data_IF_378914050118
#
_entry.id   IF_378914050118
#
_cell.length_a   1.000
_cell.length_b   1.000
_cell.length_c   1.000
_cell.angle_alpha   90.00
_cell.angle_beta   90.00
_cell.angle_gamma   90.00
#
_symmetry.space_group_name_H-M   'P 1'
#
loop_
_entity.id
_entity.type
_entity.pdbx_description
1 polymer ?
#
# COMPACT_ATOMS: atom_id res chain seq x y z
N UNK A 1 4.35 14.05 -8.76
CA UNK A 1 2.90 13.40 -8.49
C UNK A 1 1.62 13.39 -9.23
N UNK A 2 0.85 12.55 -9.13
CA UNK A 2 -0.23 12.59 -9.61
C UNK A 2 -1.58 11.93 -8.79
N UNK A 3 -1.91 12.60 -6.99
CA UNK A 3 -2.62 11.78 -6.51
C UNK A 3 -4.43 11.29 -7.14
N UNK A 4 -4.68 10.79 -6.71
CA UNK A 4 -6.12 10.07 -7.15
C UNK A 4 -6.86 9.48 -6.23
N UNK A 5 -6.47 8.76 -5.18
CA UNK A 5 -7.44 8.72 -4.37
C UNK A 5 -7.05 8.41 -2.92
N UNK A 6 -8.00 9.04 -1.53
CA UNK A 6 -7.15 8.95 -0.50
C UNK A 6 -8.16 8.21 0.43
N UNK A 7 -7.89 7.36 1.73
CA UNK A 7 -8.54 7.46 2.80
C UNK A 7 -7.84 7.53 4.41
N UNK A 8 -8.31 7.61 5.27
CA UNK A 8 -7.93 7.72 6.79
C UNK A 8 -8.40 6.79 7.59
N UNK A 9 -7.32 5.80 8.13
CA UNK A 9 -7.47 5.15 9.40
C UNK A 9 -8.34 5.74 10.23
N UNK A 10 -8.10 4.73 11.28
CA UNK A 10 -8.70 5.12 13.02
C UNK A 10 -7.58 5.85 13.74
N UNK A 11 -6.20 5.64 13.29
CA UNK A 11 -5.18 6.39 14.06
C UNK A 11 -5.26 7.64 12.99
N UNK A 12 -5.57 8.11 12.55
CA UNK A 12 -5.73 9.19 11.48
C UNK A 12 -4.65 9.16 10.38
N UNK A 13 -4.38 8.11 10.29
CA UNK A 13 -2.89 8.17 8.73
C UNK A 13 -4.00 8.10 7.70
N UNK A 14 -3.16 8.91 6.78
CA UNK A 14 -3.61 8.93 5.50
C UNK A 14 -2.88 8.66 4.74
N UNK A 15 -3.73 7.51 3.58
CA UNK A 15 -3.74 6.85 2.51
C UNK A 15 -4.05 7.31 0.83
N UNK A 16 -3.18 7.72 0.44
CA UNK A 16 -3.31 8.49 -0.94
C UNK A 16 -2.48 7.45 -2.17
N UNK A 17 -3.21 7.00 -3.29
CA UNK A 17 -2.69 6.56 -4.15
C UNK A 17 -2.08 7.61 -5.25
N UNK A 18 -1.07 7.56 -5.97
CA UNK A 18 -0.34 8.44 -6.63
C UNK A 18 0.40 7.85 -7.79
N UNK A 19 -0.94 7.81 -8.66
CA UNK A 19 -0.14 7.27 -9.88
C UNK A 19 0.57 7.68 -11.13
N UNK A 20 1.05 8.97 -10.62
CA UNK A 20 2.48 9.27 -11.34
C UNK A 20 3.91 8.70 -11.07
N UNK A 21 3.88 8.10 -9.90
CA UNK A 21 4.73 7.42 -9.18
C UNK A 21 4.14 6.17 -8.83
N UNK A 22 3.54 5.39 -9.14
CA UNK A 22 2.36 4.10 -9.44
C UNK A 22 3.02 3.08 -7.75
N UNK A 23 2.31 4.37 -6.78
CA UNK A 23 2.51 4.19 -5.35
C UNK A 23 0.87 3.79 -4.66
N UNK A 24 0.82 3.80 -3.98
CA UNK A 24 0.24 4.58 -2.38
C UNK A 24 1.14 4.78 -1.40
N UNK A 25 0.74 5.96 -0.81
CA UNK A 25 1.73 6.61 0.40
C UNK A 25 1.08 6.30 1.39
N UNK A 26 1.42 6.57 2.69
CA UNK A 26 1.11 6.67 4.13
C UNK A 26 1.88 7.40 4.45
N UNK A 27 0.73 8.53 5.44
CA UNK A 27 1.51 9.64 5.61
C UNK A 27 0.55 9.91 7.70
N UNK A 28 1.47 10.01 8.34
CA UNK A 28 0.92 10.39 9.67
C UNK A 28 -0.29 11.61 9.72
N UNK A 29 -1.04 11.55 10.70
CA UNK A 29 -1.80 12.61 10.94
C UNK A 29 -0.99 14.30 10.78
N UNK A 30 -0.14 14.03 11.03
CA UNK A 30 0.96 15.74 10.80
C UNK A 30 1.49 15.58 9.49
N UNK A 31 0.96 14.81 8.29
CA UNK A 31 1.48 15.02 6.91
C UNK A 31 2.88 14.02 6.78
N UNK A 32 3.83 13.46 7.58
CA UNK A 32 4.96 13.05 7.80
C UNK A 32 4.85 11.81 7.01
N UNK A 33 5.54 11.38 5.84
CA UNK A 33 5.68 10.42 5.14
C UNK A 33 5.94 9.23 6.14
N UNK A 34 5.18 8.08 6.16
CA UNK A 34 5.49 6.83 6.58
C UNK A 34 6.26 5.95 6.11
N UNK A 35 5.10 5.39 4.93
CA UNK A 35 5.24 4.51 3.83
C UNK A 35 5.30 4.51 2.22
N UNK A 36 5.70 4.13 1.34
CA UNK A 36 5.17 3.94 -0.11
C UNK A 36 5.90 2.93 -0.38
N UNK A 37 4.50 2.39 -0.64
CA UNK A 37 3.84 0.84 -1.45
C UNK A 37 3.52 1.14 -3.01
N UNK A 38 4.26 0.68 -3.62
CA UNK A 38 4.97 0.70 -5.50
C UNK A 38 6.26 0.56 -5.55
N UNK A 39 6.68 0.38 -6.95
CA UNK A 39 7.94 0.39 -7.47
C UNK A 39 7.49 0.96 -9.18
N UNK A 40 8.22 1.48 -10.22
CA UNK A 40 8.59 1.45 -11.28
C UNK A 40 8.34 0.68 -12.23
N UNK A 41 8.17 -0.81 -11.72
CA UNK A 41 7.44 -2.14 -12.56
C UNK A 41 5.91 -2.14 -13.06
N UNK A 42 6.02 -2.39 -14.40
CA UNK A 42 4.68 -2.97 -14.69
C UNK A 42 4.76 -4.29 -15.37
N UNK A 43 4.68 -4.68 -14.09
CA UNK A 43 4.37 -6.43 -14.21
C UNK A 43 2.89 -6.17 -13.20
N UNK A 44 2.42 -7.18 -13.68
CA UNK A 44 1.27 -7.60 -13.15
C UNK A 44 1.25 -8.45 -11.74
N UNK A 45 1.92 -8.35 -10.67
CA UNK A 45 2.41 -9.12 -9.48
C UNK A 45 1.81 -8.17 -8.36
N UNK A 46 2.00 -8.14 -6.62
CA UNK A 46 0.77 -7.80 -5.65
C UNK A 46 2.01 -6.97 -5.49
N UNK A 47 1.63 -5.59 -5.23
CA UNK A 47 2.32 -4.24 -4.94
C UNK A 47 2.91 -3.62 -6.26
N UNK A 48 2.60 -4.06 -7.10
CA UNK A 48 2.92 -3.53 -8.95
C UNK A 48 1.94 -2.96 -9.00
N UNK A 49 1.96 -1.39 -9.44
CA UNK A 49 0.69 -0.85 -10.36
C UNK A 49 1.58 0.14 -10.94
N UNK A 50 0.14 -0.30 -12.11
CA UNK A 50 0.00 0.94 -13.21
C UNK A 50 -0.61 1.87 -13.50
N UNK A 51 -2.11 2.28 -12.96
CA UNK A 51 -2.53 2.92 -12.87
C UNK A 51 -3.30 2.79 -11.87
N UNK A 52 -2.90 3.19 -10.42
CA UNK A 52 -3.37 2.62 -8.86
C UNK A 52 -4.36 4.26 -9.00
N UNK A 53 -5.63 4.21 -8.45
CA UNK A 53 -7.13 4.97 -8.60
C UNK A 53 -7.83 4.71 -7.53
N UNK A 54 -8.42 3.86 -6.86
CA UNK A 54 -9.21 4.07 -5.56
C UNK A 54 -8.35 3.68 -4.43
N UNK A 55 -8.62 3.98 -3.27
CA UNK A 55 -8.12 3.77 -1.98
C UNK A 55 -9.24 3.81 -1.37
N UNK A 56 -8.87 2.47 -0.24
CA UNK A 56 -10.16 2.29 1.25
C UNK A 56 -9.57 1.57 2.29
N UNK A 57 -9.99 1.87 3.25
CA UNK A 57 -8.97 1.38 4.56
C UNK A 57 -10.05 0.59 5.45
N UNK A 58 -10.54 -0.44 6.13
CA UNK A 58 -11.78 -0.95 6.47
C UNK A 58 -11.21 -0.86 7.98
N UNK A 59 -12.13 -1.39 8.98
CA UNK A 59 -12.36 -1.47 10.16
C UNK A 59 -11.15 -2.25 11.01
N UNK A 60 -10.57 -3.37 10.37
CA UNK A 60 -9.66 -3.94 10.71
C UNK A 60 -8.16 -3.49 10.35
N UNK A 61 -8.09 -2.37 9.69
CA UNK A 61 -6.94 -2.07 9.07
C UNK A 61 -6.38 -2.13 7.73
N UNK A 62 -7.12 -2.94 7.14
CA UNK A 62 -6.77 -3.95 6.23
C UNK A 62 -7.08 -2.73 4.54
N UNK A 63 -6.24 -2.52 3.96
CA UNK A 63 -6.18 -1.48 3.04
C UNK A 63 -6.71 -1.78 1.18
N UNK A 64 -7.05 -1.82 0.73
CA UNK A 64 -8.02 -2.21 -0.36
C UNK A 64 -7.59 -0.94 -1.46
N UNK A 65 -6.36 -1.37 -2.63
CA UNK A 65 -6.00 -0.13 -3.65
C UNK A 65 -6.58 -0.92 -5.12
N UNK A 66 -7.06 -0.05 -5.44
CA UNK A 66 -8.00 -0.54 -7.02
C UNK A 66 -6.80 -0.38 -8.39
N UNK A 67 -6.09 -0.79 -9.34
CA UNK A 67 -5.17 -0.41 -10.07
C UNK A 67 -6.25 -0.80 -11.56
N UNK A 68 -6.24 0.68 -12.11
CA UNK A 68 -7.54 0.75 -13.19
C UNK A 68 -7.04 -0.39 -14.42
N UNK A 69 -5.39 -0.82 -15.11
CA UNK A 69 -4.52 -0.36 -16.12
C UNK A 69 -4.84 -2.38 -15.37
N UNK A 70 -4.27 -2.95 -14.09
CA UNK A 70 -4.16 -4.21 -14.50
C UNK A 70 -5.90 -4.77 -14.26
N UNK A 71 -6.85 -4.02 -14.00
CA UNK A 71 -8.20 -4.01 -13.72
C UNK A 71 -8.23 -5.61 -12.41
N UNK A 72 -7.39 -4.87 -11.37
CA UNK A 72 -6.88 -5.85 -10.15
C UNK A 72 -7.33 -5.04 -8.83
N UNK A 73 -7.69 -5.91 -7.83
CA UNK A 73 -7.41 -5.14 -6.13
C UNK A 73 -6.63 -5.65 -5.39
N UNK A 74 -5.14 -4.63 -5.21
CA UNK A 74 -4.32 -5.78 -4.26
C UNK A 74 -5.39 -5.59 -2.60
N UNK A 75 -5.52 -6.16 -1.72
CA UNK A 75 -5.43 -6.38 -0.57
C UNK A 75 -4.05 -6.35 0.72
N UNK A 76 -3.96 -5.19 1.37
CA UNK A 76 -2.67 -5.21 2.23
C UNK A 76 -3.51 -5.21 3.81
N UNK A 77 -2.26 -5.90 4.63
CA UNK A 77 -2.96 -5.65 6.17
C UNK A 77 -0.99 -5.09 6.40
N UNK A 78 -1.48 -4.41 7.86
CA UNK A 78 -0.38 -3.97 8.42
C UNK A 78 -0.30 -4.80 9.57
N UNK A 79 1.29 -5.25 9.13
CA UNK A 79 1.69 -6.82 10.27
C UNK A 79 2.93 -5.64 11.84
N UNK A 80 2.46 -6.06 12.57
CA UNK A 80 3.70 -5.48 13.72
C UNK A 80 5.28 -5.71 13.63
N UNK A 81 5.93 -4.70 13.73
CA UNK A 81 7.64 -4.93 13.29
C UNK A 81 8.10 -6.10 13.87
N UNK A 82 7.52 -7.01 14.88
CA UNK A 82 8.02 -8.25 15.96
C UNK A 82 7.58 -9.70 14.38
N UNK A 83 5.74 -9.78 14.39
CA UNK A 83 5.58 -10.30 13.11
C UNK A 83 6.37 -10.05 11.75
N UNK A 84 6.75 -9.35 11.64
CA UNK A 84 7.26 -9.26 10.10
C UNK A 84 9.18 -9.64 10.16
N UNK A 85 9.71 -9.65 11.50
CA UNK A 85 10.64 -10.06 11.50
C UNK A 85 11.14 -12.00 11.41
N UNK A 86 10.09 -12.19 11.96
CA UNK A 86 9.57 -13.48 11.92
C UNK A 86 9.30 -14.32 10.80
N UNK A 87 8.19 -13.56 10.29
CA UNK A 87 8.24 -13.73 8.89
C UNK A 87 9.60 -14.35 7.79
N UNK A 88 10.18 -12.63 8.11
CA UNK A 88 11.33 -12.28 7.22
C UNK A 88 12.21 -13.74 7.42
N UNK A 89 12.69 -14.15 8.89
CA UNK A 89 13.79 -15.00 9.07
C UNK A 89 13.13 -16.23 8.77
N UNK A 90 11.91 -17.15 8.34
CA UNK A 90 11.36 -17.94 8.00
C UNK A 90 11.43 -17.95 6.70
N UNK A 91 11.26 -16.94 5.69
CA UNK A 91 11.52 -17.29 4.08
C UNK A 91 13.13 -17.36 3.90
N UNK A 92 13.57 -16.87 4.51
CA UNK A 92 15.48 -16.63 4.52
C UNK A 92 15.21 -17.93 4.49
N UNK A 93 15.30 -18.70 5.77
CA UNK A 93 15.25 -20.16 5.79
C UNK A 93 14.87 -21.09 4.93
N UNK A 94 14.09 -20.58 3.94
CA UNK A 94 13.51 -21.24 2.50
C UNK A 94 14.10 -21.04 1.11
N UNK A 95 14.47 -20.24 1.25
CA UNK A 95 15.75 -19.81 0.22
C UNK A 95 16.78 -20.65 0.10
#
# INVERSE_FOLDING_TARGET
ARPRGLAVDRDGNVYVTDAAYRNFQIFNPQGKLLLSIGDEGLEDKPGQFALPAGIAVDERGLVYVVDQLFMKVDVFRRIPQQEAVEIMATEAAYR
#
